data_IF_552962255345
#
_entry.id   IF_552962255345
#
_cell.length_a   1.000
_cell.length_b   1.000
_cell.length_c   1.000
_cell.angle_alpha   90.00
_cell.angle_beta   90.00
_cell.angle_gamma   90.00
#
_symmetry.space_group_name_H-M   'P 1'
#
loop_
_entity.id
_entity.type
_entity.pdbx_description
1 polymer ?
#
# COMPACT_ATOMS: atom_id res chain seq x y z
N UNK A 1 6.54 -14.66 7.00
CA UNK A 1 7.80 -15.03 7.59
C UNK A 1 8.87 -16.83 7.42
N UNK A 2 7.97 -17.11 6.12
CA UNK A 2 8.54 -18.14 5.47
C UNK A 2 9.58 -18.04 4.62
N UNK A 3 9.19 -16.71 3.88
CA UNK A 3 9.93 -15.83 3.04
C UNK A 3 11.61 -15.43 3.68
N UNK A 4 11.14 -14.57 4.44
CA UNK A 4 12.11 -13.95 5.97
C UNK A 4 12.00 -14.34 7.55
N UNK A 5 13.05 -15.51 7.59
CA UNK A 5 13.12 -16.28 8.64
C UNK A 5 13.53 -15.08 10.05
N UNK A 6 12.69 -15.12 11.03
CA UNK A 6 13.15 -14.09 12.22
C UNK A 6 12.44 -12.89 11.85
N UNK A 7 12.09 -12.49 10.70
CA UNK A 7 10.43 -11.08 10.65
C UNK A 7 9.65 -11.42 12.29
N UNK A 8 9.95 -10.29 12.97
CA UNK A 8 8.55 -9.95 13.72
C UNK A 8 7.66 -9.22 13.60
N UNK A 9 6.43 -10.48 12.97
CA UNK A 9 5.23 -9.09 12.84
C UNK A 9 4.44 -9.86 14.23
N UNK A 10 4.54 -8.48 14.89
CA UNK A 10 3.94 -8.45 16.41
C UNK A 10 2.27 -8.00 16.69
N UNK A 11 1.90 -7.45 15.13
CA UNK A 11 0.66 -7.27 14.59
C UNK A 11 -0.41 -7.62 13.52
N UNK A 12 -1.29 -7.76 13.25
CA UNK A 12 -2.05 -7.86 12.40
C UNK A 12 -3.45 -7.28 11.92
N UNK A 13 -4.52 -6.44 11.53
CA UNK A 13 -5.63 -6.10 11.37
C UNK A 13 -5.98 -6.56 10.01
N UNK A 14 -7.64 -6.68 9.96
CA UNK A 14 -8.02 -6.07 7.98
C UNK A 14 -8.38 -4.71 8.06
N UNK A 15 -8.56 -4.11 7.34
CA UNK A 15 -8.69 -3.13 6.37
C UNK A 15 -10.13 -2.73 6.52
N UNK A 16 -11.00 -3.64 6.78
CA UNK A 16 -12.58 -3.19 7.48
C UNK A 16 -12.74 -2.82 8.69
N UNK A 17 -11.83 -2.57 9.10
CA UNK A 17 -12.21 -2.39 10.78
C UNK A 17 -12.37 -0.92 10.68
N UNK A 18 -13.53 -0.54 11.05
CA UNK A 18 -13.53 0.91 11.66
C UNK A 18 -14.04 1.67 12.74
N UNK A 19 -13.45 0.78 13.81
CA UNK A 19 -13.27 1.16 15.07
C UNK A 19 -12.10 2.05 15.41
N UNK A 20 -12.05 3.40 15.19
CA UNK A 20 -10.69 3.95 15.53
C UNK A 20 -9.98 3.67 16.65
N UNK A 21 -10.42 3.76 17.81
CA UNK A 21 -10.07 3.30 19.20
C UNK A 21 -9.58 1.98 19.12
N UNK A 22 -9.59 1.03 18.61
CA UNK A 22 -9.72 -0.58 18.60
C UNK A 22 -8.48 -0.62 17.62
N UNK A 23 -8.34 -0.08 16.60
CA UNK A 23 -7.06 0.31 15.78
C UNK A 23 -5.75 1.41 16.53
N UNK A 24 -6.18 1.84 16.92
CA UNK A 24 -5.02 2.84 17.50
C UNK A 24 -4.59 1.97 18.91
N UNK A 25 -5.43 1.33 19.79
CA UNK A 25 -5.22 0.57 20.91
C UNK A 25 -4.35 -0.71 20.42
N UNK A 26 -4.70 -1.46 19.24
CA UNK A 26 -3.88 -2.57 19.01
C UNK A 26 -2.51 -2.18 18.16
N UNK A 27 -2.42 -0.97 17.79
CA UNK A 27 -1.51 -0.77 17.32
C UNK A 27 -0.04 -0.23 18.11
N UNK A 28 -0.87 0.69 18.80
CA UNK A 28 0.21 1.27 20.33
C UNK A 28 0.33 -0.40 21.54
N UNK A 29 -0.08 -1.47 21.66
CA UNK A 29 0.20 -1.98 22.32
C UNK A 29 1.04 -3.40 21.66
N UNK A 30 1.26 -3.16 20.22
CA UNK A 30 2.04 -4.04 19.70
C UNK A 30 3.20 -3.87 19.64
N UNK A 31 3.54 -2.94 20.22
CA UNK A 31 5.51 -3.04 20.23
C UNK A 31 5.74 -2.61 18.56
N UNK A 32 5.21 -2.45 17.36
CA UNK A 32 5.58 -2.39 16.58
C UNK A 32 6.34 -1.12 16.24
N UNK A 33 7.44 -1.41 15.70
CA UNK A 33 8.58 -0.28 15.35
C UNK A 33 8.37 0.50 13.96
N UNK A 34 7.69 -0.07 12.64
CA UNK A 34 6.63 0.00 11.47
C UNK A 34 5.64 -0.13 11.41
N UNK A 35 4.93 0.56 11.11
CA UNK A 35 3.54 0.39 10.30
C UNK A 35 3.34 0.49 8.70
N UNK A 36 3.27 -0.71 8.32
CA UNK A 36 2.37 -0.91 7.08
C UNK A 36 1.53 -0.83 7.28
N UNK A 37 0.42 0.37 6.26
CA UNK A 37 -1.20 0.05 5.39
C UNK A 37 -1.15 0.15 4.26
N UNK A 38 -2.54 -0.89 4.31
CA UNK A 38 -2.89 -1.58 2.62
C UNK A 38 -4.55 -1.21 2.52
N UNK A 39 -4.62 0.28 3.01
CA UNK A 39 -5.71 0.72 2.65
C UNK A 39 -6.28 1.21 1.08
N UNK A 40 -4.98 1.62 0.46
CA UNK A 40 -5.00 1.86 -0.74
C UNK A 40 -5.05 3.49 -0.96
N UNK A 41 -4.70 3.89 -2.29
CA UNK A 41 -4.45 5.08 -2.28
C UNK A 41 -5.55 6.19 -2.97
N UNK A 42 -5.82 7.18 -2.39
CA UNK A 42 -5.36 7.97 -1.16
C UNK A 42 -5.81 7.88 -0.06
N UNK A 43 -6.29 6.63 0.29
CA UNK A 43 -6.87 7.11 1.85
C UNK A 43 -5.95 6.41 2.57
N UNK A 44 -4.78 5.83 2.74
CA UNK A 44 -3.93 4.90 3.64
C UNK A 44 -2.75 6.16 3.67
N UNK A 45 -2.34 7.27 3.01
CA UNK A 45 -1.84 8.66 3.05
C UNK A 45 -2.73 9.12 3.87
N UNK A 46 -3.95 9.43 3.32
CA UNK A 46 -4.64 10.49 4.52
C UNK A 46 -4.93 9.83 5.87
N UNK A 47 -5.07 8.32 6.23
CA UNK A 47 -4.78 7.66 7.04
C UNK A 47 -3.63 7.77 8.17
N UNK A 48 -2.88 7.50 7.14
CA UNK A 48 -1.76 7.86 8.06
C UNK A 48 -1.58 8.95 8.43
N UNK A 49 -1.56 10.37 8.13
CA UNK A 49 -1.08 11.82 8.13
C UNK A 49 -2.06 12.12 9.20
N UNK A 50 -3.04 11.52 9.39
CA UNK A 50 -4.35 11.90 10.58
C UNK A 50 -4.25 11.05 11.78
N UNK A 51 -3.12 10.31 11.73
CA UNK A 51 -3.07 9.47 12.93
C UNK A 51 -1.47 9.50 13.51
N UNK A 52 -0.67 9.33 12.98
CA UNK A 52 0.60 9.23 12.88
C UNK A 52 0.96 9.82 14.22
N UNK A 53 0.99 10.98 14.45
CA UNK A 53 1.35 11.81 15.92
C UNK A 53 0.66 11.31 17.31
N UNK A 54 -0.24 10.49 16.58
CA UNK A 54 -1.14 9.72 17.83
C UNK A 54 -0.75 8.03 17.82
N UNK A 55 0.18 7.40 17.52
CA UNK A 55 0.83 6.33 16.94
C UNK A 55 1.98 6.25 17.44
N UNK A 56 2.67 4.45 17.90
CA UNK A 56 3.69 4.88 18.57
C UNK A 56 4.58 3.94 17.52
N UNK A 57 4.33 4.06 16.46
CA UNK A 57 5.51 3.50 15.55
C UNK A 57 6.23 4.32 14.87
N UNK A 58 7.27 4.25 14.79
CA UNK A 58 8.45 5.34 14.02
C UNK A 58 8.11 5.59 12.54
N UNK A 59 8.12 4.21 11.86
CA UNK A 59 7.96 4.40 10.27
C UNK A 59 6.71 3.80 9.71
N UNK A 60 5.89 4.64 8.97
CA UNK A 60 4.79 4.31 8.10
C UNK A 60 4.76 4.10 6.58
N UNK A 61 4.36 3.24 6.13
CA UNK A 61 4.51 2.92 4.65
C UNK A 61 3.35 2.38 4.24
N UNK A 62 2.46 3.30 3.52
CA UNK A 62 1.44 2.90 2.54
C UNK A 62 2.15 2.02 1.56
N UNK A 63 1.33 0.73 1.63
CA UNK A 63 1.79 -0.67 0.59
C UNK A 63 1.14 -1.17 -0.42
N UNK A 64 -0.50 0.00 0.00
CA UNK A 64 -1.55 -0.48 -1.44
C UNK A 64 -1.58 -1.58 -1.41
N UNK A 65 -2.28 -2.60 -2.78
CA UNK A 65 -1.92 -3.81 -2.80
C UNK A 65 -0.95 -4.66 -2.61
N UNK A 66 0.28 -4.63 -2.06
CA UNK A 66 1.21 -5.46 -1.91
C UNK A 66 1.11 -6.89 -1.19
N UNK A 67 -0.20 -6.31 -0.04
CA UNK A 67 -0.43 -7.91 0.35
C UNK A 67 -1.11 -8.76 -0.24
N UNK A 68 -2.37 -7.98 -0.99
CA UNK A 68 -2.56 -9.15 -2.22
C UNK A 68 -1.68 -10.05 -3.14
N UNK A 69 -0.33 -9.49 -3.61
CA UNK A 69 0.48 -10.00 -4.08
C UNK A 69 0.99 -10.95 -3.40
N UNK A 70 1.99 -10.53 -1.75
CA UNK A 70 2.30 -11.29 -0.89
C UNK A 70 1.79 -12.82 -0.62
N UNK A 71 0.42 -12.74 -0.65
CA UNK A 71 -0.53 -13.55 0.04
C UNK A 71 -0.82 -14.39 -1.21
N UNK A 72 -0.33 -14.12 -2.94
CA UNK A 72 -0.82 -14.89 -3.50
C UNK A 72 -2.29 -14.60 -4.37
N UNK A 73 -2.71 -13.90 -3.68
CA UNK A 73 -4.27 -13.65 -4.04
C UNK A 73 -4.13 -12.50 -5.41
N UNK A 74 -3.30 -11.89 -5.80
CA UNK A 74 -2.88 -11.17 -7.02
C UNK A 74 -1.53 -11.62 -7.85
N UNK A 75 -1.66 -12.22 -8.55
CA UNK A 75 -0.65 -12.66 -9.73
C UNK A 75 0.21 -11.31 -10.22
N UNK A 76 1.29 -11.10 -10.04
CA UNK A 76 1.87 -9.53 -10.56
C UNK A 76 2.09 -10.44 -12.27
N UNK A 77 2.41 -9.19 -13.16
CA UNK A 77 2.28 -9.29 -14.20
C UNK A 77 4.62 -10.01 -14.26
N UNK A 78 3.77 -10.60 -16.06
CA UNK A 78 5.04 -11.33 -16.45
C UNK A 78 6.44 -10.64 -15.72
N UNK A 79 7.66 -11.61 -15.60
CA UNK A 79 8.51 -10.93 -15.42
C UNK A 79 9.21 -9.68 -16.36
N UNK A 80 9.47 -10.29 -17.50
CA UNK A 80 9.70 -8.89 -18.82
C UNK A 80 9.11 -8.01 -18.85
N UNK A 81 7.65 -8.01 -18.29
CA UNK A 81 6.59 -6.89 -18.45
C UNK A 81 7.25 -5.80 -17.57
N UNK A 82 7.53 -6.42 -15.80
CA UNK A 82 8.03 -5.79 -14.92
C UNK A 82 9.44 -5.18 -15.10
N UNK A 83 10.38 -5.61 -15.94
CA UNK A 83 11.32 -4.98 -16.60
C UNK A 83 11.50 -4.30 -17.48
N UNK A 84 10.13 -3.66 -17.79
CA UNK A 84 10.05 -2.49 -19.04
C UNK A 84 9.36 -2.02 -18.28
N UNK A 85 9.03 -1.85 -17.16
CA UNK A 85 8.33 -0.93 -16.01
C UNK A 85 6.93 -0.51 -16.69
N UNK A 86 6.17 -1.74 -17.75
CA UNK A 86 4.78 -2.06 -17.80
C UNK A 86 4.23 -2.48 -17.13
N UNK A 87 4.13 -3.02 -16.00
CA UNK A 87 3.13 -3.73 -14.92
C UNK A 87 1.91 -2.30 -14.65
N UNK A 88 2.05 -1.29 -14.52
CA UNK A 88 0.77 -0.81 -14.65
C UNK A 88 -0.53 -0.76 -15.80
N UNK A 89 0.48 -0.92 -17.00
CA UNK A 89 -0.46 -1.21 -17.88
C UNK A 89 -1.19 -2.81 -18.04
N UNK A 90 0.17 -3.75 -17.87
CA UNK A 90 -0.47 -5.06 -17.10
C UNK A 90 -2.14 -4.78 -16.91
N UNK A 91 -1.84 -4.00 -15.38
CA UNK A 91 -2.65 -4.15 -14.29
C UNK A 91 -3.68 -3.19 -14.94
N UNK A 92 -3.94 -2.57 -15.68
CA UNK A 92 -5.23 -1.41 -16.58
C UNK A 92 -5.76 -2.41 -17.61
N UNK A 93 -5.19 -3.33 -18.49
CA UNK A 93 -5.62 -4.23 -19.17
C UNK A 93 -6.12 -5.32 -18.45
N UNK A 94 -5.93 -5.76 -17.15
CA UNK A 94 -7.29 -6.67 -16.79
C UNK A 94 -7.90 -6.15 -15.90
N UNK A 95 -7.75 -5.08 -15.79
CA UNK A 95 -8.56 -4.15 -14.26
C UNK A 95 -9.34 -2.81 -15.18
N UNK A 96 -9.92 -2.70 -16.67
CA UNK A 96 -9.91 -1.45 -17.07
C UNK A 96 -10.50 -0.63 -16.83
N UNK A 97 -11.71 -0.93 -15.57
CA UNK A 97 -12.11 0.40 -15.03
C UNK A 97 -11.12 1.18 -14.52
N UNK A 98 -9.86 0.47 -13.62
CA UNK A 98 -8.64 1.62 -13.30
C UNK A 98 -8.39 2.66 -13.88
N UNK A 99 -8.66 2.31 -15.18
CA UNK A 99 -8.34 3.76 -16.41
C UNK A 99 -8.55 5.22 -15.91
N UNK A 100 -9.33 5.38 -14.79
CA UNK A 100 -9.21 7.10 -14.06
C UNK A 100 -7.82 7.15 -13.47
N UNK A 101 -7.75 6.29 -12.62
CA UNK A 101 -6.57 6.79 -11.68
C UNK A 101 -5.05 6.85 -12.82
N UNK A 102 -5.07 6.54 -14.20
CA UNK A 102 -4.31 6.50 -15.18
C UNK A 102 -3.74 7.84 -16.33
N UNK A 103 -5.43 8.79 -15.47
CA UNK A 103 -5.08 10.02 -16.06
C UNK A 103 -4.31 10.94 -15.43
N UNK A 104 -3.30 10.74 -14.12
CA UNK A 104 -2.27 11.25 -13.26
C UNK A 104 -1.29 10.98 -14.07
N UNK A 105 -1.10 10.08 -15.32
CA UNK A 105 0.52 9.99 -15.96
C UNK A 105 0.15 11.43 -16.89
N UNK A 106 -0.44 11.50 -18.07
CA UNK A 106 -0.69 12.82 -18.77
C UNK A 106 -0.68 13.86 -17.84
N UNK A 107 -1.81 14.11 -16.90
CA UNK A 107 -1.02 15.27 -16.21
C UNK A 107 0.06 15.50 -15.58
N UNK A 108 0.88 14.58 -15.14
CA UNK A 108 2.54 14.42 -14.96
C UNK A 108 3.30 14.87 -16.01
N UNK A 109 3.35 14.32 -17.09
CA UNK A 109 4.04 14.04 -18.73
C UNK A 109 4.00 15.87 -18.85
N UNK A 110 2.93 16.48 -18.53
CA UNK A 110 2.50 18.17 -18.79
C UNK A 110 3.34 18.49 -18.10
N UNK A 111 2.99 18.23 -17.17
CA UNK A 111 4.22 19.01 -16.01
C UNK A 111 5.35 18.90 -15.93
N UNK A 112 5.86 17.89 -16.38
CA UNK A 112 7.27 17.58 -15.75
C UNK A 112 8.06 18.38 -17.64
N UNK A 113 6.99 18.42 -18.32
CA UNK A 113 7.36 19.14 -19.92
C UNK A 113 7.73 20.19 -19.73
N UNK A 114 6.54 20.99 -19.21
CA UNK A 114 6.18 22.58 -18.60
C UNK A 114 7.26 23.51 -17.76
N UNK A 115 8.21 22.39 -16.92
CA UNK A 115 9.39 22.92 -16.11
C UNK A 115 10.29 23.03 -16.46
#
# INVERSE_FOLDING_TARGET
EEMFPGIQIVGTMHGYEKDEQVIKDAINQSGADILFVALGSPAQEYWIVNHMHSLAPKVYQGVGGSFDVISGRLKRAPHLVQKLGLEWLYRLLKEPWRWKRQLALPKFLIKVIRE
#
